data_IF_683924667680
#
_entry.id   IF_683924667680
#
_cell.length_a   1.000
_cell.length_b   1.000
_cell.length_c   1.000
_cell.angle_alpha   90.00
_cell.angle_beta   90.00
_cell.angle_gamma   90.00
#
_symmetry.space_group_name_H-M   'P 1'
#
loop_
_entity.id
_entity.type
_entity.pdbx_description
1 polymer ?
#
# COMPACT_ATOMS: atom_id res chain seq x y z
N UNK A 1 11.06 -16.22 12.35
CA UNK A 1 10.60 -15.18 11.78
C UNK A 1 9.09 -15.42 10.86
N UNK A 2 8.26 -16.87 11.02
CA UNK A 2 7.44 -16.91 10.67
C UNK A 2 6.12 -16.44 11.69
N UNK A 3 6.26 -16.94 13.33
CA UNK A 3 5.36 -16.25 14.16
C UNK A 3 5.42 -14.96 14.79
N UNK A 4 6.47 -14.14 13.86
CA UNK A 4 6.26 -12.53 14.09
C UNK A 4 5.50 -11.98 12.40
N UNK A 5 5.27 -12.70 11.98
CA UNK A 5 4.46 -12.94 10.25
C UNK A 5 2.69 -12.46 10.92
N UNK A 6 2.72 -13.97 11.58
CA UNK A 6 1.39 -14.54 11.90
C UNK A 6 1.66 -15.01 12.94
N UNK A 7 1.13 -14.10 14.17
CA UNK A 7 1.32 -14.78 15.21
C UNK A 7 0.49 -15.42 15.51
N UNK A 8 0.59 -16.57 16.52
CA UNK A 8 -0.66 -17.07 17.12
C UNK A 8 -1.86 -16.97 18.16
N UNK A 9 -1.39 -15.68 18.63
CA UNK A 9 -2.22 -14.25 19.48
C UNK A 9 -2.14 -13.19 18.75
N UNK A 10 -3.46 -12.57 18.35
CA UNK A 10 -3.44 -11.34 18.15
C UNK A 10 -3.83 -10.58 19.32
N UNK A 11 -2.50 -10.70 19.95
CA UNK A 11 -2.11 -9.65 21.23
C UNK A 11 -1.61 -8.14 21.02
N UNK A 12 -2.53 -7.10 21.41
CA UNK A 12 -1.68 -5.87 21.95
C UNK A 12 -0.16 -5.10 21.39
N UNK A 13 0.54 -6.25 22.49
CA UNK A 13 2.00 -6.24 22.35
C UNK A 13 3.10 -6.56 21.16
N UNK A 14 2.81 -5.13 20.65
CA UNK A 14 4.25 -5.12 19.34
C UNK A 14 5.48 -5.37 20.00
N UNK A 15 6.28 -6.03 19.69
CA UNK A 15 7.73 -6.26 19.70
C UNK A 15 9.01 -6.11 19.18
N UNK A 16 7.99 -5.03 17.95
CA UNK A 16 8.96 -4.62 16.47
C UNK A 16 9.43 -3.21 17.13
N UNK A 17 10.62 -2.43 16.24
CA UNK A 17 10.58 -1.56 16.34
C UNK A 17 9.66 -0.31 16.51
N UNK A 18 9.54 0.61 17.34
CA UNK A 18 8.24 1.31 17.26
C UNK A 18 8.29 2.31 16.55
N UNK A 19 9.11 2.42 15.38
CA UNK A 19 9.48 3.61 14.20
C UNK A 19 8.59 2.99 13.29
N UNK A 20 8.70 1.09 12.83
CA UNK A 20 8.00 0.56 11.92
C UNK A 20 6.36 0.90 11.92
N UNK A 21 6.22 1.38 13.46
CA UNK A 21 4.60 1.47 13.34
C UNK A 21 4.04 2.84 13.09
N UNK A 22 5.29 3.71 13.27
CA UNK A 22 4.87 5.00 12.60
C UNK A 22 4.81 5.51 11.16
N UNK A 23 6.11 4.36 10.61
CA UNK A 23 6.07 4.43 9.20
C UNK A 23 4.82 3.88 8.32
N UNK A 24 4.58 2.76 9.10
CA UNK A 24 2.71 2.12 8.65
C UNK A 24 1.86 2.99 8.36
N UNK A 25 1.78 3.75 9.65
CA UNK A 25 0.98 4.92 9.48
C UNK A 25 0.72 6.19 8.51
N UNK A 26 2.12 6.20 7.87
CA UNK A 26 2.04 7.47 6.92
C UNK A 26 2.40 6.40 5.39
N UNK A 27 2.53 5.27 5.68
CA UNK A 27 2.39 4.19 4.21
C UNK A 27 0.27 4.04 4.03
N UNK A 28 -0.14 4.25 5.27
CA UNK A 28 -1.47 3.89 5.22
C UNK A 28 -2.20 5.39 4.93
N UNK A 29 -1.94 6.15 5.54
CA UNK A 29 -2.34 7.68 5.20
C UNK A 29 -2.56 7.86 4.19
N UNK A 30 -0.95 7.73 2.99
CA UNK A 30 -0.54 8.05 1.80
C UNK A 30 -1.40 7.27 0.86
N UNK A 31 -1.93 5.59 1.05
CA UNK A 31 -2.45 5.03 0.64
C UNK A 31 -3.88 5.95 0.40
N UNK A 32 -4.35 5.93 1.50
CA UNK A 32 -5.43 6.42 2.10
C UNK A 32 -5.56 7.58 1.29
N UNK A 33 -4.86 8.39 0.84
CA UNK A 33 -5.50 9.99 0.11
C UNK A 33 -5.34 9.22 -1.46
N UNK A 34 -4.33 8.52 -1.81
CA UNK A 34 -4.61 8.15 -3.19
C UNK A 34 -5.93 7.33 -3.78
N UNK A 35 -6.29 6.40 -2.40
CA UNK A 35 -7.36 6.08 -3.32
C UNK A 35 -8.81 7.30 -2.67
N UNK A 36 -8.39 7.98 -2.26
CA UNK A 36 -9.59 9.11 -1.87
C UNK A 36 -9.27 9.61 -3.64
N UNK A 37 -8.46 10.33 -3.62
CA UNK A 37 -8.17 11.12 -4.95
C UNK A 37 -8.52 10.71 -6.30
N UNK A 38 -8.66 9.05 -6.42
CA UNK A 38 -9.06 8.01 -7.16
C UNK A 38 -10.73 7.99 -7.23
N UNK A 39 -11.14 8.20 -6.43
CA UNK A 39 -12.65 8.07 -6.10
C UNK A 39 -13.35 9.59 -6.56
N UNK A 40 -12.67 10.43 -6.29
CA UNK A 40 -13.09 11.10 -6.34
C UNK A 40 -12.70 12.25 -7.60
N UNK A 41 -11.28 12.39 -8.24
CA UNK A 41 -10.27 13.02 -9.46
C UNK A 41 -9.93 11.55 -10.42
N UNK A 42 -10.75 10.47 -10.53
CA UNK A 42 -10.40 9.48 -11.21
C UNK A 42 -9.79 9.44 -12.82
N UNK A 43 -10.25 11.09 -13.05
CA UNK A 43 -10.11 11.19 -14.30
C UNK A 43 -8.79 11.94 -14.61
N UNK A 44 -8.63 12.73 -13.38
CA UNK A 44 -6.93 13.63 -13.46
C UNK A 44 -6.43 12.34 -13.17
N UNK A 45 -6.46 11.48 -12.27
CA UNK A 45 -5.44 10.22 -11.60
C UNK A 45 -5.02 9.66 -12.91
N UNK A 46 -6.18 9.12 -13.60
CA UNK A 46 -5.55 8.62 -14.80
C UNK A 46 -4.79 8.96 -15.64
N UNK A 47 -5.02 10.31 -16.24
CA UNK A 47 -3.88 11.06 -17.07
C UNK A 47 -3.04 11.62 -16.49
N UNK A 48 -2.84 12.01 -15.16
CA UNK A 48 -1.32 12.76 -14.80
C UNK A 48 -0.58 11.84 -14.14
N UNK A 49 -1.30 10.33 -13.22
CA UNK A 49 -0.42 10.04 -12.28
C UNK A 49 -0.33 8.11 -13.01
N UNK A 50 -1.49 7.63 -13.96
CA UNK A 50 -1.01 6.73 -14.52
C UNK A 50 -0.51 7.24 -15.95
N UNK A 51 -0.69 8.31 -16.66
CA UNK A 51 -0.42 8.53 -17.53
C UNK A 51 -1.43 7.79 -18.84
N UNK A 52 -2.17 7.06 -18.77
CA UNK A 52 -3.38 6.98 -19.55
C UNK A 52 -4.28 8.07 -20.35
N UNK A 53 -4.00 7.87 -21.76
CA UNK A 53 -4.06 8.70 -22.84
C UNK A 53 -5.93 8.77 -23.11
N UNK A 54 -6.77 8.69 -22.26
CA UNK A 54 -8.25 9.23 -21.79
C UNK A 54 -8.97 9.60 -23.18
N UNK A 55 -8.17 10.37 -23.88
CA UNK A 55 -8.31 10.97 -25.05
C UNK A 55 -8.52 10.82 -26.02
N UNK A 56 -8.17 9.26 -26.00
CA UNK A 56 -8.10 8.18 -26.99
C UNK A 56 -9.19 7.21 -27.69
N UNK A 57 -9.66 7.14 -25.74
CA UNK A 57 -10.71 6.16 -25.84
C UNK A 57 -12.09 7.39 -26.29
N UNK A 58 -13.18 6.21 -26.65
CA UNK A 58 -14.66 6.68 -26.83
C UNK A 58 -14.54 7.19 -25.56
N UNK A 59 -15.53 8.45 -25.31
CA UNK A 59 -16.22 8.87 -24.15
C UNK A 59 -17.02 7.69 -23.55
N UNK A 60 -17.38 6.72 -24.18
CA UNK A 60 -18.19 5.54 -22.90
C UNK A 60 -17.07 5.08 -22.59
N UNK A 61 -15.80 4.50 -23.57
CA UNK A 61 -14.86 3.71 -22.74
C UNK A 61 -13.88 4.46 -21.73
N UNK A 62 -13.66 6.07 -21.66
CA UNK A 62 -12.85 6.71 -21.01
C UNK A 62 -14.03 6.82 -19.44
N UNK A 63 -15.18 6.60 -19.66
CA UNK A 63 -16.17 6.95 -18.28
C UNK A 63 -16.37 5.33 -17.85
N UNK A 64 -15.51 4.05 -18.52
CA UNK A 64 -15.81 3.21 -17.54
C UNK A 64 -14.48 2.81 -16.73
N UNK A 65 -13.04 3.80 -17.85
CA UNK A 65 -12.03 3.66 -16.62
C UNK A 65 -12.14 4.61 -15.35
N UNK A 66 -12.41 5.52 -15.87
CA UNK A 66 -12.55 6.86 -14.89
C UNK A 66 -13.77 5.67 -13.35
N UNK A 67 -15.04 4.85 -14.01
CA UNK A 67 -15.61 3.91 -13.28
C UNK A 67 -14.67 3.17 -12.40
N UNK A 68 -14.00 2.50 -13.12
CA UNK A 68 -12.79 1.34 -12.49
C UNK A 68 -11.89 2.19 -11.87
N UNK A 69 -11.32 3.10 -11.73
CA UNK A 69 -10.66 4.38 -10.84
C UNK A 69 -10.95 3.96 -9.63
N UNK A 70 -12.05 4.84 -9.86
CA UNK A 70 -13.32 4.90 -8.00
C UNK A 70 -13.39 3.41 -7.68
N UNK A 71 -13.73 2.95 -8.33
CA UNK A 71 -13.85 1.32 -7.39
C UNK A 71 -12.93 0.92 -7.24
N UNK A 72 -11.56 1.05 -8.11
CA UNK A 72 -10.21 0.63 -7.45
C UNK A 72 -9.64 1.80 -5.77
N UNK A 73 -10.05 2.87 -6.06
CA UNK A 73 -9.85 3.84 -4.68
C UNK A 73 -10.53 2.85 -3.57
N UNK A 74 -11.64 2.29 -3.95
CA UNK A 74 -12.50 2.32 -2.68
C UNK A 74 -11.96 0.79 -2.31
N UNK A 75 -11.67 -0.11 -2.85
CA UNK A 75 -10.78 -1.38 -2.73
C UNK A 75 -9.28 -1.01 -1.91
N UNK A 76 -8.85 0.00 -2.36
CA UNK A 76 -7.54 0.86 -1.16
C UNK A 76 -8.15 0.95 0.04
N UNK A 77 -9.00 2.21 -0.19
CA UNK A 77 -9.97 2.40 1.37
C UNK A 77 -10.31 1.46 2.05
N UNK A 78 -10.90 0.25 2.01
CA UNK A 78 -10.98 -0.84 2.57
C UNK A 78 -10.07 -1.47 3.12
N UNK A 79 -8.78 -1.69 2.21
CA UNK A 79 -7.63 -1.98 2.97
C UNK A 79 -7.04 -1.08 4.17
N UNK A 80 -7.24 -0.06 3.89
CA UNK A 80 -6.99 1.23 4.29
C UNK A 80 -7.20 1.44 5.90
N UNK A 81 -8.87 0.69 5.90
CA UNK A 81 -9.45 0.94 7.06
C UNK A 81 -8.97 -0.44 7.91
N UNK A 82 -8.73 -1.83 6.91
CA UNK A 82 -7.92 -2.40 8.07
C UNK A 82 -6.56 -2.16 8.48
N UNK A 83 -6.51 -1.60 7.49
CA UNK A 83 -4.63 -1.48 8.15
C UNK A 83 -4.85 -0.59 9.60
N UNK A 84 -5.73 0.76 9.59
CA UNK A 84 -5.90 1.51 10.84
C UNK A 84 -6.54 0.62 12.12
N UNK A 85 -7.49 -0.34 11.81
CA UNK A 85 -7.77 -1.66 12.52
C UNK A 85 -7.07 -2.17 13.35
N UNK A 86 -5.75 -2.74 12.65
CA UNK A 86 -4.27 -3.46 13.22
C UNK A 86 -3.83 -2.58 13.82
N UNK A 87 -3.34 -1.22 13.11
CA UNK A 87 -2.85 -0.14 13.87
C UNK A 87 -3.84 0.20 15.63
N UNK A 88 -4.96 -0.08 15.53
CA UNK A 88 -5.13 0.77 16.92
C UNK A 88 -5.54 -0.62 17.75
N UNK A 89 -5.92 -2.00 17.53
CA UNK A 89 -6.42 -2.62 18.30
C UNK A 89 -5.22 -4.17 18.33
N UNK A 90 -4.54 -3.99 16.86
CA UNK A 90 -3.86 -5.72 16.64
C UNK A 90 -2.68 -5.17 15.95
N UNK A 91 -1.35 -4.38 16.76
CA UNK A 91 -0.27 -4.31 16.53
C UNK A 91 0.60 -5.26 16.06
N UNK A 92 0.37 -6.38 16.83
CA UNK A 92 1.33 -7.66 16.69
C UNK A 92 1.22 -8.32 15.14
N UNK A 93 -0.07 -7.73 14.54
CA UNK A 93 -0.54 -8.22 12.97
C UNK A 93 0.42 -6.96 11.91
N UNK A 94 0.87 -5.95 12.57
CA UNK A 94 1.68 -5.10 11.87
C UNK A 94 2.60 -5.30 10.58
N UNK A 95 3.28 -6.25 11.08
CA UNK A 95 4.40 -6.93 9.71
C UNK A 95 3.70 -7.38 8.93
N UNK A 96 2.30 -8.29 9.52
CA UNK A 96 1.86 -9.42 8.34
C UNK A 96 0.83 -8.31 7.37
N UNK A 97 0.37 -7.37 7.27
CA UNK A 97 -0.27 -6.33 6.89
C UNK A 97 1.12 -5.25 5.53
N UNK A 98 2.37 -5.18 6.37
CA UNK A 98 3.46 -4.61 5.16
C UNK A 98 3.81 -5.88 4.49
N UNK A 99 3.95 -7.20 4.69
CA UNK A 99 3.92 -7.94 3.62
C UNK A 99 3.03 -8.63 2.98
N UNK A 100 1.54 -8.25 3.01
CA UNK A 100 0.45 -8.07 2.23
C UNK A 100 0.53 -7.05 1.83
N UNK A 101 0.84 -5.88 1.54
CA UNK A 101 0.54 -4.98 0.99
C UNK A 101 1.78 -4.74 -0.27
N UNK A 102 3.46 -5.66 0.39
CA UNK A 102 4.20 -5.65 -0.42
C UNK A 102 3.88 -6.48 -1.53
N UNK A 103 3.30 -7.63 -1.34
CA UNK A 103 2.82 -8.84 -1.95
C UNK A 103 1.50 -8.13 -3.32
N UNK A 104 0.62 -7.50 -2.50
CA UNK A 104 -0.01 -6.74 -3.32
C UNK A 104 0.49 -5.83 -4.50
N UNK A 105 1.48 -4.94 -4.02
CA UNK A 105 2.29 -4.32 -5.62
C UNK A 105 2.97 -5.41 -5.95
N UNK A 106 3.89 -6.49 -5.80
CA UNK A 106 4.56 -7.20 -6.42
C UNK A 106 3.15 -7.94 -7.44
N UNK A 107 2.86 -8.17 -7.50
CA UNK A 107 1.38 -8.95 -7.98
C UNK A 107 0.72 -7.76 -8.82
N UNK A 108 0.62 -6.42 -8.44
CA UNK A 108 0.29 -5.51 -9.35
C UNK A 108 1.44 -5.25 -10.34
N UNK A 109 2.33 -4.93 -10.14
CA UNK A 109 3.73 -5.19 -11.12
C UNK A 109 3.79 -6.32 -12.24
N UNK A 110 3.69 -7.43 -11.27
CA UNK A 110 3.92 -8.50 -12.53
C UNK A 110 2.64 -8.61 -13.47
N UNK A 111 1.24 -8.61 -13.32
CA UNK A 111 -0.07 -8.44 -14.14
C UNK A 111 0.66 -7.30 -14.72
N UNK A 112 1.15 -5.74 -15.04
CA UNK A 112 1.16 -4.89 -15.74
C UNK A 112 2.33 -5.16 -16.61
N UNK A 113 2.98 -6.21 -16.17
CA UNK A 113 4.16 -7.01 -17.45
C UNK A 113 3.60 -7.50 -18.25
N UNK A 114 2.47 -8.15 -17.90
CA UNK A 114 1.94 -9.07 -19.22
C UNK A 114 0.56 -8.63 -19.46
N UNK A 115 0.09 -7.55 -19.27
CA UNK A 115 -0.91 -6.77 -19.59
C UNK A 115 -0.79 -5.23 -19.26
N UNK A 116 0.66 -4.91 -20.13
CA UNK A 116 0.53 -3.45 -20.11
C UNK A 116 -0.60 -2.25 -20.57
N UNK A 117 -0.63 -1.44 -19.68
CA UNK A 117 -1.81 -0.49 -19.69
C UNK A 117 -0.64 0.47 -21.05
N UNK A 118 -0.80 1.08 -22.25
CA UNK A 118 -0.39 2.58 -22.99
C UNK A 118 -0.41 3.44 -22.14
N UNK A 119 0.65 3.74 -21.74
CA UNK A 119 1.34 5.05 -21.23
C UNK A 119 1.77 6.00 -22.23
N UNK A 120 1.85 7.56 -21.70
CA UNK A 120 2.27 8.71 -22.14
C UNK A 120 3.60 8.73 -21.37
N UNK A 121 4.63 9.22 -22.31
CA UNK A 121 5.72 9.27 -21.33
C UNK A 121 5.75 8.86 -19.96
N UNK A 122 6.93 9.95 -18.64
CA UNK A 122 6.91 8.50 -17.90
C UNK A 122 6.19 9.33 -16.25
N UNK A 123 4.74 8.34 -16.29
CA UNK A 123 3.90 8.83 -15.24
C UNK A 123 4.19 9.15 -13.73
N UNK A 124 4.69 10.42 -13.43
CA UNK A 124 4.81 10.79 -11.97
C UNK A 124 4.64 9.60 -11.06
N UNK A 125 3.40 9.05 -10.96
CA UNK A 125 2.76 8.36 -9.98
C UNK A 125 3.73 7.24 -10.08
N UNK A 126 4.43 6.23 -11.20
CA UNK A 126 5.21 5.14 -10.69
C UNK A 126 6.05 5.68 -9.75
N UNK A 127 6.80 6.65 -9.57
CA UNK A 127 7.89 7.75 -8.83
C UNK A 127 7.45 7.50 -7.78
N UNK A 128 6.19 7.51 -7.22
CA UNK A 128 5.57 7.43 -6.26
C UNK A 128 5.00 6.62 -5.49
N UNK A 129 4.78 5.31 -6.12
CA UNK A 129 5.00 3.81 -6.07
C UNK A 129 6.08 3.26 -5.55
N UNK A 130 7.18 3.60 -6.33
CA UNK A 130 8.39 2.97 -5.97
C UNK A 130 8.83 3.65 -4.84
N UNK A 131 8.38 4.79 -4.91
CA UNK A 131 8.87 5.36 -3.17
C UNK A 131 8.05 4.62 -2.27
N UNK A 132 6.92 4.51 -2.27
CA UNK A 132 6.01 3.63 -1.60
C UNK A 132 6.60 2.18 -1.13
N UNK A 133 6.72 1.75 -2.38
CA UNK A 133 7.72 -0.11 -1.94
C UNK A 133 9.00 0.24 -0.93
N UNK A 134 9.42 0.93 -1.29
CA UNK A 134 10.93 0.89 -0.32
C UNK A 134 10.82 1.22 0.83
N UNK A 135 9.60 2.17 1.14
CA UNK A 135 9.33 2.16 2.57
C UNK A 135 8.63 1.05 3.28
N UNK A 136 7.43 0.51 2.18
CA UNK A 136 7.07 -1.18 2.72
C UNK A 136 8.10 -1.74 2.90
N UNK A 137 9.63 -1.79 2.21
CA UNK A 137 10.08 -3.14 2.39
C UNK A 137 11.00 -2.91 3.86
N UNK A 138 11.70 -1.11 3.85
CA UNK A 138 12.18 -0.81 5.08
C UNK A 138 11.11 -1.25 6.24
N UNK A 139 9.98 -0.52 6.44
CA UNK A 139 9.02 -0.53 6.88
C UNK A 139 9.02 -2.16 7.64
N UNK A 140 8.76 -3.35 6.69
CA UNK A 140 8.86 -4.61 7.15
C UNK A 140 9.89 -5.23 7.75
N UNK A 141 11.34 -4.67 7.14
CA UNK A 141 12.83 -5.08 7.98
C UNK A 141 12.47 -4.88 9.14
N UNK A 142 12.26 -3.39 9.70
CA UNK A 142 12.51 -2.59 10.85
C UNK A 142 11.45 -3.54 11.79
N UNK A 143 10.22 -3.55 11.20
CA UNK A 143 9.04 -4.47 12.02
C UNK A 143 9.84 -6.14 12.05
N UNK A 144 10.35 -6.56 11.37
CA UNK A 144 10.96 -8.05 11.89
C UNK A 144 12.29 -8.06 12.38
N UNK A 145 13.11 -6.88 12.39
CA UNK A 145 14.26 -7.00 13.13
C UNK A 145 13.66 -6.26 14.99
N UNK A 146 13.80 -7.72 15.32
CA UNK A 146 14.14 -7.87 17.21
C UNK A 146 14.82 -6.16 18.08
N UNK A 147 14.33 -5.66 18.71
CA UNK A 147 15.27 -5.47 19.78
C UNK A 147 15.92 -6.80 20.40
N UNK A 148 16.96 -7.00 20.25
CA UNK A 148 17.42 -7.85 21.35
C UNK A 148 17.75 -7.13 22.63
N UNK A 149 16.97 -6.93 23.74
CA UNK A 149 17.18 -5.74 24.58
C UNK A 149 18.62 -6.69 25.49
N UNK A 150 19.47 -5.90 25.32
CA UNK A 150 20.82 -6.40 26.39
C UNK A 150 20.74 -6.20 27.97
N UNK A 151 19.46 -6.22 27.98
CA UNK A 151 18.88 -5.98 29.93
C UNK A 151 18.79 -7.16 30.76
N UNK A 152 19.28 -8.70 30.40
CA UNK A 152 19.45 -9.18 31.28
C UNK A 152 20.51 -10.52 31.26
N UNK A 153 21.63 -9.25 31.02
CA UNK A 153 22.53 -9.75 31.90
C UNK A 153 23.24 -8.48 32.78
N UNK A 154 23.30 -9.21 34.07
CA UNK A 154 23.49 -8.36 35.51
C UNK A 154 22.81 -8.57 36.46
#
# INVERSE_FOLDING_TARGET
MFDQILPLRADNTYRGYKLALWLFAVVVFMKAAIGLNSIFNGHKVAISADGIPLDTFTPTGARAVVSLFALLGLSHLVICALCVLVLARYRSLVPFMFALLLVEYLVRRLILLFLPIPRIGTPPGSFVNLGLLVLMAVGLALSLWRRDNPQTRG
#
